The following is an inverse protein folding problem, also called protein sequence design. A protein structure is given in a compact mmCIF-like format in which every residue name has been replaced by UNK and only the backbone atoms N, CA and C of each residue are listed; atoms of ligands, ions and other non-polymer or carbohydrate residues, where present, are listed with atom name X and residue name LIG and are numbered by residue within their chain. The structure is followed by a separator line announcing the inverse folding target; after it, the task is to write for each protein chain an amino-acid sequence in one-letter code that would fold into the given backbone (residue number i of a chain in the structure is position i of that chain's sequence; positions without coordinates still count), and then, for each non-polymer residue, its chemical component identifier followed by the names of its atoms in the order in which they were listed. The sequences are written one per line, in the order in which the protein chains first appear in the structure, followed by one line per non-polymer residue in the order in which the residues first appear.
data_IF_478350209336
#
_entry.id   IF_478350209336
#
_cell.length_a   1.000
_cell.length_b   1.000
_cell.length_c   1.000
_cell.angle_alpha   90.00
_cell.angle_beta   90.00
_cell.angle_gamma   90.00
#
_symmetry.space_group_name_H-M   'P 1'
#
loop_
_entity.id
_entity.type
_entity.pdbx_description
1 polymer ?
#
# COMPACT_ATOMS: atom_id res chain seq x y z
N UNK A 1 -38.89 34.66 -2.83
CA UNK A 1 -38.55 33.85 -2.09
C UNK A 1 -37.57 33.24 -2.03
N UNK A 2 -36.28 33.58 -1.36
CA UNK A 2 -35.11 33.12 -1.57
C UNK A 2 -34.72 32.02 -0.50
N UNK A 3 -35.01 30.47 -0.27
CA UNK A 3 -34.21 30.05 0.87
C UNK A 3 -32.92 29.80 0.77
N UNK A 4 -32.18 30.52 1.14
CA UNK A 4 -31.07 30.77 1.88
C UNK A 4 -30.98 29.57 2.98
N UNK A 5 -30.62 27.98 2.06
CA UNK A 5 -30.54 27.05 3.44
C UNK A 5 -28.74 27.27 3.89
N UNK A 6 -28.49 28.09 5.10
CA UNK A 6 -27.38 27.55 5.33
C UNK A 6 -27.29 26.08 6.05
N UNK A 7 -26.61 25.34 4.98
CA UNK A 7 -25.99 23.73 5.90
C UNK A 7 -25.02 24.04 6.49
N UNK A 8 -25.46 23.81 8.10
CA UNK A 8 -24.03 23.88 9.07
C UNK A 8 -23.57 22.65 8.21
N UNK A 9 -21.98 23.25 8.04
CA UNK A 9 -20.99 22.10 7.66
C UNK A 9 -20.40 21.37 9.04
N UNK A 10 -20.81 20.15 9.04
CA UNK A 10 -20.17 20.04 10.44
C UNK A 10 -18.61 18.93 9.78
N UNK A 11 -17.92 19.42 10.35
CA UNK A 11 -16.28 18.75 10.16
C UNK A 11 -16.49 17.61 11.16
N UNK A 12 -16.18 16.38 10.50
CA UNK A 12 -15.95 15.29 11.46
C UNK A 12 -14.63 15.25 10.96
N UNK A 13 -13.77 14.60 11.71
CA UNK A 13 -12.62 15.27 12.07
C UNK A 13 -12.42 13.15 11.80
N UNK A 14 -10.98 13.37 11.35
CA UNK A 14 -10.66 11.65 10.73
C UNK A 14 -10.23 11.39 12.38
N UNK A 15 -9.65 10.13 11.94
CA UNK A 15 -9.65 9.22 13.33
C UNK A 15 -8.67 8.31 13.06
N UNK A 16 -7.00 8.32 13.77
CA UNK A 16 -6.12 7.12 13.41
C UNK A 16 -6.77 5.76 13.82
N UNK A 17 -5.90 5.00 13.47
CA UNK A 17 -5.95 3.52 13.76
C UNK A 17 -6.30 3.51 15.26
N UNK A 18 -5.41 3.66 15.91
CA UNK A 18 -5.20 3.61 17.35
C UNK A 18 -6.69 3.80 17.95
N UNK A 19 -7.08 5.20 17.25
CA UNK A 19 -8.81 5.61 18.06
C UNK A 19 -9.80 4.66 17.01
N UNK A 20 -9.48 4.13 16.48
CA UNK A 20 -10.78 2.79 16.02
C UNK A 20 -10.45 1.64 17.34
N UNK A 21 -9.02 1.13 17.28
CA UNK A 21 -8.33 -0.23 18.32
C UNK A 21 -9.16 0.24 19.82
N UNK A 22 -9.33 1.86 19.74
CA UNK A 22 -9.45 2.02 21.03
C UNK A 22 -11.46 1.99 21.67
N UNK A 23 -11.90 2.38 20.19
CA UNK A 23 -13.22 2.29 20.56
C UNK A 23 -14.05 1.03 20.07
N UNK A 24 -13.92 -0.10 19.43
CA UNK A 24 -13.56 -1.47 19.52
C UNK A 24 -14.09 -2.35 20.20
N UNK A 25 -12.91 -1.56 21.63
CA UNK A 25 -13.23 -2.26 23.34
C UNK A 25 -14.08 -1.94 23.83
N UNK A 26 -15.57 -1.13 23.27
CA UNK A 26 -16.41 -1.19 23.85
C UNK A 26 -17.62 -2.29 23.18
N UNK A 27 -18.27 -3.16 23.62
CA UNK A 27 -18.74 -4.32 22.90
C UNK A 27 -20.37 -3.72 22.67
N UNK A 28 -20.71 -2.56 23.05
CA UNK A 28 -21.83 -2.03 21.91
C UNK A 28 -21.66 -1.47 20.59
N UNK A 29 -20.42 -0.30 20.81
CA UNK A 29 -19.92 -0.19 19.63
C UNK A 29 -19.37 -1.05 18.95
N UNK A 30 -18.47 -1.92 19.51
CA UNK A 30 -18.16 -2.94 18.14
C UNK A 30 -19.24 -3.70 17.90
N UNK A 31 -20.57 -4.20 18.43
CA UNK A 31 -21.53 -5.11 18.01
C UNK A 31 -22.67 -4.01 17.07
N UNK A 32 -22.63 -3.11 16.99
CA UNK A 32 -23.11 -1.75 16.13
C UNK A 32 -22.62 -1.58 15.01
N UNK A 33 -21.13 -1.78 14.79
CA UNK A 33 -20.26 -1.96 13.77
C UNK A 33 -20.10 -3.18 12.69
N UNK A 34 -19.55 -4.16 13.60
CA UNK A 34 -19.18 -5.30 13.34
C UNK A 34 -19.72 -6.38 11.79
N UNK A 35 -20.95 -5.79 11.53
CA UNK A 35 -21.53 -6.08 9.99
C UNK A 35 -20.80 -4.91 8.81
N UNK A 36 -19.96 -3.87 9.05
CA UNK A 36 -19.41 -3.45 8.20
C UNK A 36 -17.94 -3.40 8.30
N UNK A 37 -17.80 -4.11 9.38
CA UNK A 37 -15.96 -4.80 9.43
C UNK A 37 -16.13 -5.98 8.42
N UNK A 38 -16.30 -5.49 7.32
CA UNK A 38 -16.48 -7.15 6.56
C UNK A 38 -15.23 -7.64 5.58
N UNK A 39 -14.29 -6.45 5.62
CA UNK A 39 -13.02 -6.54 4.94
C UNK A 39 -12.51 -8.27 4.91
N UNK A 40 -11.69 -9.02 3.71
CA UNK A 40 -11.23 -10.10 3.42
C UNK A 40 -10.08 -10.28 4.62
N UNK A 41 -10.37 -11.55 5.22
CA UNK A 41 -9.36 -11.89 5.86
C UNK A 41 -7.71 -12.40 5.44
N UNK A 42 -6.48 -11.65 6.02
CA UNK A 42 -5.50 -11.82 5.17
C UNK A 42 -5.28 -13.51 5.31
N UNK A 43 -5.88 -14.52 5.93
CA UNK A 43 -5.70 -16.04 5.99
C UNK A 43 -7.10 -16.44 5.69
N UNK A 44 -7.49 -17.18 4.33
CA UNK A 44 -8.71 -18.36 4.39
C UNK A 44 -8.84 -19.00 5.79
N UNK A 45 -9.84 -18.64 6.32
CA UNK A 45 -9.92 -19.85 7.85
C UNK A 45 -9.91 -19.47 9.20
N UNK A 46 -8.98 -18.39 9.15
CA UNK A 46 -8.87 -17.57 10.68
C UNK A 46 -10.02 -16.95 11.16
N UNK A 47 -10.87 -17.31 11.97
CA UNK A 47 -11.17 -15.93 13.00
C UNK A 47 -10.81 -14.86 13.38
N UNK A 48 -11.08 -13.76 12.61
CA UNK A 48 -10.36 -12.29 12.85
C UNK A 48 -10.60 -12.13 14.34
N UNK A 49 -9.60 -11.51 15.22
CA UNK A 49 -9.58 -10.36 16.35
C UNK A 49 -10.49 -9.63 16.07
N UNK A 50 -11.57 -8.87 16.66
CA UNK A 50 -11.57 -7.85 16.48
C UNK A 50 -10.83 -6.21 16.17
N UNK A 51 -9.62 -6.91 16.85
CA UNK A 51 -8.51 -5.78 16.34
C UNK A 51 -7.92 -5.82 14.78
N UNK A 52 -8.13 -7.00 14.44
CA UNK A 52 -7.90 -7.42 12.86
C UNK A 52 -9.08 -6.86 11.84
N UNK A 53 -9.73 -7.00 12.48
CA UNK A 53 -11.12 -6.56 11.25
C UNK A 53 -11.06 -4.92 11.62
N UNK A 54 -10.87 -4.52 12.11
CA UNK A 54 -10.50 -2.92 12.25
C UNK A 54 -9.03 -2.54 11.23
N UNK A 55 -7.77 -3.10 11.45
CA UNK A 55 -7.03 -3.24 10.83
C UNK A 55 -7.59 -3.62 9.31
N UNK A 56 -8.01 -4.19 9.23
CA UNK A 56 -7.86 -4.92 7.36
C UNK A 56 -9.29 -3.44 6.70
N UNK A 57 -10.32 -3.21 8.00
CA UNK A 57 -10.96 -2.27 7.23
C UNK A 57 -10.48 -0.97 7.18
N UNK A 58 -9.89 -0.84 8.17
CA UNK A 58 -8.64 0.76 7.76
C UNK A 58 -7.97 0.87 6.52
N UNK A 59 -7.27 -0.05 5.94
CA UNK A 59 -6.82 -0.58 4.39
C UNK A 59 -7.91 0.46 3.38
N UNK A 60 -9.01 -0.19 3.59
CA UNK A 60 -9.60 1.17 2.44
C UNK A 60 -10.49 2.05 3.14
N UNK A 61 -11.13 2.13 4.42
CA UNK A 61 -11.45 3.28 4.90
C UNK A 61 -10.83 4.20 5.83
N UNK A 62 -9.63 3.97 6.16
CA UNK A 62 -8.60 4.75 6.71
C UNK A 62 -9.53 5.49 7.85
N UNK A 63 -8.84 6.77 7.73
CA UNK A 63 -9.29 8.18 8.48
C UNK A 63 -11.31 8.48 8.92
N UNK A 64 -11.75 7.80 7.71
CA UNK A 64 -12.96 8.04 7.50
C UNK A 64 -14.15 7.32 8.11
N UNK A 65 -14.05 7.98 9.59
CA UNK A 65 -15.09 6.92 10.34
C UNK A 65 -16.64 6.65 9.68
N UNK A 66 -17.34 7.49 8.25
CA UNK A 66 -18.14 6.91 7.61
C UNK A 66 -17.97 5.69 6.75
N UNK A 67 -16.95 5.94 6.72
CA UNK A 67 -16.60 4.17 5.73
C UNK A 67 -16.06 3.39 6.70
N UNK A 68 -15.50 3.75 7.45
CA UNK A 68 -15.47 2.32 8.96
C UNK A 68 -16.79 1.97 9.61
N UNK A 69 -17.48 2.37 10.05
CA UNK A 69 -18.34 2.02 10.79
C UNK A 69 -19.93 2.18 9.67
N UNK A 70 -19.84 2.78 8.67
CA UNK A 70 -21.72 3.09 8.15
C UNK A 70 -21.58 1.98 6.46
N UNK A 71 -20.34 2.04 5.68
CA UNK A 71 -20.33 1.37 4.78
C UNK A 71 -19.54 0.06 4.53
N UNK A 72 -20.17 -0.95 3.72
CA UNK A 72 -19.27 -2.50 3.74
C UNK A 72 -18.23 -2.13 2.91
N UNK A 73 -17.52 -3.07 2.86
CA UNK A 73 -15.81 -2.89 2.09
C UNK A 73 -15.97 -2.54 0.87
N UNK A 74 -16.86 -3.36 0.02
CA UNK A 74 -16.96 -3.66 -1.46
C UNK A 74 -17.67 -2.04 -1.68
N UNK A 75 -18.73 -1.38 -0.93
CA UNK A 75 -19.20 -0.24 -1.12
C UNK A 75 -17.94 0.79 -1.18
N UNK A 76 -17.36 0.79 -0.13
CA UNK A 76 -15.74 1.85 0.37
C UNK A 76 -15.21 2.01 -1.15
N UNK A 77 -14.54 0.31 -1.72
CA UNK A 77 -13.64 0.06 -2.41
C UNK A 77 -14.18 0.62 -3.63
N UNK A 78 -15.26 0.34 -4.11
CA UNK A 78 -16.15 1.23 -5.48
C UNK A 78 -16.41 2.49 -5.51
N UNK A 79 -16.63 3.23 -3.99
CA UNK A 79 -16.69 4.77 -4.16
C UNK A 79 -15.20 5.32 -4.17
N UNK A 80 -14.00 4.37 -3.76
CA UNK A 80 -13.28 5.06 -3.89
C UNK A 80 -12.55 5.45 -5.25
N UNK A 81 -12.95 3.94 -5.67
CA UNK A 81 -12.08 3.59 -7.77
C UNK A 81 -12.65 4.64 -8.50
N UNK A 82 -13.97 5.26 -8.39
CA UNK A 82 -14.92 6.04 -8.81
C UNK A 82 -14.29 7.61 -8.59
N UNK A 83 -13.97 7.72 -7.26
CA UNK A 83 -13.66 8.64 -6.59
C UNK A 83 -12.34 9.18 -7.35
N UNK A 84 -11.08 8.30 -7.31
CA UNK A 84 -9.61 8.34 -8.25
C UNK A 84 -9.65 8.51 -9.42
N UNK A 85 -10.46 7.48 -10.02
CA UNK A 85 -11.47 7.31 -11.94
C UNK A 85 -11.03 9.57 -12.01
N UNK A 86 -12.48 9.85 -11.66
CA UNK A 86 -12.59 11.22 -11.47
C UNK A 86 -11.44 12.30 -11.61
N UNK A 87 -10.54 12.15 -10.72
CA UNK A 87 -9.87 12.41 -9.86
C UNK A 87 -8.31 12.25 -11.25
N UNK A 88 -8.00 11.49 -11.40
CA UNK A 88 -6.94 11.21 -12.79
C UNK A 88 -7.55 12.01 -14.37
N UNK A 89 -8.87 12.29 -14.33
CA UNK A 89 -9.67 12.99 -15.25
C UNK A 89 -9.64 14.50 -15.48
N UNK A 90 -9.99 14.86 -13.74
CA UNK A 90 -9.40 16.10 -13.34
C UNK A 90 -8.36 17.04 -13.75
N UNK A 91 -7.30 15.87 -14.45
CA UNK A 91 -5.93 16.52 -14.67
C UNK A 91 -6.03 16.95 -15.85
N UNK A 92 -6.97 16.13 -16.42
CA UNK A 92 -7.24 16.91 -18.35
C UNK A 92 -8.14 18.12 -18.36
N UNK A 93 -9.25 18.18 -16.96
CA UNK A 93 -10.45 19.17 -17.35
C UNK A 93 -9.78 20.08 -16.36
N UNK A 94 -9.87 21.66 -17.09
CA UNK A 94 -9.52 22.85 -16.10
C UNK A 94 -9.16 23.38 -14.67
N UNK A 95 -7.80 24.06 -14.77
CA UNK A 95 -8.37 25.39 -14.12
C UNK A 95 -9.68 26.26 -13.94
N UNK A 96 -10.03 25.43 -12.93
CA UNK A 96 -11.48 26.24 -12.16
C UNK A 96 -11.34 26.09 -10.59
N UNK A 97 -11.65 27.00 -9.99
CA UNK A 97 -12.31 27.57 -8.82
C UNK A 97 -13.60 26.28 -8.69
N UNK A 98 -14.66 25.90 -7.36
CA UNK A 98 -15.06 25.73 -6.69
C UNK A 98 -16.27 24.50 -7.08
N UNK A 99 -15.95 23.46 -7.87
CA UNK A 99 -16.81 22.88 -8.10
C UNK A 99 -16.00 20.80 -8.44
N UNK A 100 -14.68 20.77 -7.54
CA UNK A 100 -14.08 19.85 -6.99
C UNK A 100 -14.55 18.94 -6.18
N UNK A 101 -15.24 19.82 -5.00
CA UNK A 101 -15.16 19.64 -3.22
C UNK A 101 -15.97 18.26 -3.38
N UNK A 102 -16.67 17.59 -3.77
CA UNK A 102 -17.71 16.39 -3.55
C UNK A 102 -16.40 15.19 -3.79
N UNK A 103 -15.62 15.26 -4.82
CA UNK A 103 -14.68 14.26 -5.29
C UNK A 103 -13.10 13.72 -4.27
N UNK A 104 -12.83 15.72 -4.08
CA UNK A 104 -11.52 15.85 -3.06
C UNK A 104 -11.72 15.15 -1.67
N UNK A 105 -12.73 15.64 -1.07
CA UNK A 105 -13.30 15.30 0.35
C UNK A 105 -13.63 14.05 0.66
N UNK A 106 -13.61 13.11 -0.26
CA UNK A 106 -13.77 11.08 -0.16
C UNK A 106 -12.23 10.88 -0.01
N UNK A 107 -11.66 11.69 -0.76
CA UNK A 107 -10.03 11.17 -1.02
C UNK A 107 -9.01 11.66 0.06
N UNK A 108 -9.04 12.73 0.55
CA UNK A 108 -8.56 13.28 1.57
C UNK A 108 -9.47 13.35 3.06
N UNK A 109 -8.25 13.36 4.35
CA UNK A 109 -8.78 12.86 5.58
C UNK A 109 -9.02 14.66 6.27
N UNK A 110 -8.98 14.55 7.12
CA UNK A 110 -8.70 15.78 8.26
C UNK A 110 -8.59 15.20 9.42
N UNK A 111 -7.40 15.33 9.58
CA UNK A 111 -6.54 14.62 10.95
C UNK A 111 -6.48 16.30 11.91
N UNK A 112 -6.07 15.99 13.32
CA UNK A 112 -6.19 17.21 14.40
C UNK A 112 -4.90 17.51 14.65
N UNK A 113 -4.00 18.59 14.34
CA UNK A 113 -2.58 18.19 14.92
C UNK A 113 -2.54 19.08 16.62
N UNK A 114 -2.00 17.92 17.76
CA UNK A 114 -2.01 17.86 19.19
C UNK A 114 -1.21 19.23 19.48
N UNK A 115 -0.76 19.95 18.20
CA UNK A 115 -0.35 21.31 18.91
C UNK A 115 -0.14 22.56 18.22
N UNK A 116 -0.51 22.47 17.01
CA UNK A 116 -0.86 23.48 15.97
C UNK A 116 -2.20 23.78 15.44
N UNK A 117 -2.92 25.12 15.40
CA UNK A 117 -4.15 25.36 14.69
C UNK A 117 -3.76 25.11 13.19
N UNK A 118 -4.50 24.48 12.95
CA UNK A 118 -4.59 23.54 11.70
C UNK A 118 -4.61 22.02 11.50
N UNK A 119 -5.55 21.82 10.06
CA UNK A 119 -5.59 20.43 9.80
C UNK A 119 -5.45 20.06 8.83
N UNK A 120 -4.32 18.97 8.84
CA UNK A 120 -3.98 17.63 8.01
C UNK A 120 -5.10 17.33 7.07
N UNK A 121 -4.35 17.82 5.93
CA UNK A 121 -5.44 16.86 4.60
C UNK A 121 -4.88 15.69 3.85
N UNK A 122 -5.02 14.61 4.48
CA UNK A 122 -3.58 13.52 3.77
C UNK A 122 -4.83 12.75 3.41
N UNK A 123 -4.51 11.46 2.50
CA UNK A 123 -5.10 10.77 1.47
C UNK A 123 -5.46 9.54 2.84
N UNK A 124 -6.33 9.49 2.36
CA UNK A 124 -7.99 8.86 3.74
C UNK A 124 -7.67 7.95 4.39
N UNK A 125 -7.17 6.95 2.81
CA UNK A 125 -6.70 5.78 3.36
C UNK A 125 -5.64 4.90 2.16
N UNK A 126 -4.93 3.92 3.12
CA UNK A 126 -4.02 3.17 1.68
C UNK A 126 -4.34 2.63 0.34
N UNK A 127 -5.72 1.94 0.64
CA UNK A 127 -6.26 1.66 -0.40
C UNK A 127 -6.38 2.96 -1.80
N UNK A 128 -6.87 4.03 -1.25
CA UNK A 128 -6.60 5.37 -2.02
C UNK A 128 -5.46 5.79 -3.04
N UNK A 129 -4.12 5.56 -1.91
CA UNK A 129 -2.98 5.82 -2.28
C UNK A 129 -2.50 4.64 -3.26
N UNK A 130 -2.44 3.46 -3.25
CA UNK A 130 -2.34 2.40 -4.31
C UNK A 130 -3.22 2.59 -5.79
N UNK A 131 -4.84 3.21 -5.50
CA UNK A 131 -5.38 3.35 -6.21
C UNK A 131 -4.65 4.91 -7.47
N UNK A 132 -4.27 5.42 -6.60
CA UNK A 132 -3.40 6.93 -7.10
C UNK A 132 -2.19 6.08 -8.09
N UNK A 133 -1.76 5.49 -6.81
CA UNK A 133 0.09 5.23 -7.71
C UNK A 133 -0.60 4.13 -9.01
N UNK A 134 -1.53 3.61 -8.86
CA UNK A 134 -1.42 2.82 -10.21
C UNK A 134 -2.22 2.82 -11.46
N UNK A 135 -3.43 3.90 -11.06
CA UNK A 135 -4.03 4.29 -12.27
C UNK A 135 -3.49 6.20 -12.74
N UNK A 136 -3.20 6.91 -11.93
CA UNK A 136 -2.72 7.95 -11.88
C UNK A 136 -1.38 8.33 -12.97
N UNK A 137 -1.53 9.36 -13.69
CA UNK A 137 0.11 9.92 -14.33
C UNK A 137 0.99 10.66 -13.17
N UNK A 138 2.04 10.53 -13.34
CA UNK A 138 3.23 11.53 -13.07
C UNK A 138 3.03 12.84 -12.37
N UNK A 139 2.02 13.99 -12.85
CA UNK A 139 1.24 15.00 -12.99
C UNK A 139 0.55 14.92 -11.46
N UNK A 140 -0.62 13.86 -12.08
CA UNK A 140 -1.58 13.39 -10.62
C UNK A 140 -0.71 13.86 -9.03
N UNK A 141 0.33 12.35 -8.93
CA UNK A 141 1.13 12.59 -8.01
C UNK A 141 1.91 13.60 -7.91
N UNK A 142 2.71 14.27 -8.41
CA UNK A 142 3.26 15.70 -8.25
C UNK A 142 2.26 16.63 -7.90
N UNK A 143 0.88 16.53 -7.72
CA UNK A 143 0.09 17.68 -7.36
C UNK A 143 -0.02 16.89 -5.93
N UNK A 144 -0.17 15.74 -6.26
CA UNK A 144 -0.65 15.62 -4.66
C UNK A 144 0.02 16.00 -3.71
N UNK A 145 1.64 14.95 -3.75
CA UNK A 145 3.33 15.30 -2.71
C UNK A 145 2.74 16.84 -2.70
N UNK A 146 2.54 17.92 -3.82
CA UNK A 146 2.89 19.23 -3.40
C UNK A 146 1.90 19.87 -2.37
N UNK A 147 0.44 18.89 -2.06
CA UNK A 147 -0.12 19.27 -1.03
C UNK A 147 -0.34 18.95 0.43
N UNK A 148 0.92 18.00 0.49
CA UNK A 148 1.56 17.59 1.61
C UNK A 148 3.24 17.76 2.01
N UNK A 149 3.58 19.55 1.89
CA UNK A 149 4.78 19.62 2.05
C UNK A 149 4.86 19.77 3.80
N UNK A 150 3.78 19.92 4.64
CA UNK A 150 3.95 19.95 6.02
C UNK A 150 3.09 18.89 6.70
N UNK A 151 3.43 17.55 6.04
CA UNK A 151 2.74 16.32 6.76
C UNK A 151 4.17 15.64 7.88
N UNK A 152 3.65 15.67 9.11
CA UNK A 152 4.08 14.83 10.24
C UNK A 152 4.00 13.33 10.29
N UNK A 153 2.92 12.80 9.76
CA UNK A 153 2.55 11.62 9.99
C UNK A 153 3.68 10.61 9.44
N UNK A 154 3.91 9.51 10.23
CA UNK A 154 5.00 8.48 9.48
C UNK A 154 4.01 7.63 8.71
N UNK A 155 2.84 7.13 8.89
CA UNK A 155 2.51 6.44 7.80
C UNK A 155 1.40 7.07 6.60
N UNK A 156 1.71 8.21 6.50
CA UNK A 156 1.47 8.53 5.31
C UNK A 156 2.59 8.65 4.47
N UNK A 157 3.98 9.14 5.22
CA UNK A 157 4.85 9.13 4.19
C UNK A 157 5.39 7.41 3.36
N UNK A 158 5.18 6.47 4.80
CA UNK A 158 4.53 4.59 3.69
C UNK A 158 4.05 4.76 2.73
N UNK A 159 2.90 5.49 2.64
CA UNK A 159 2.07 4.90 1.82
C UNK A 159 2.41 6.06 0.84
N UNK A 160 2.90 6.97 0.45
CA UNK A 160 4.17 8.05 -0.34
C UNK A 160 5.00 7.72 -0.72
N UNK A 161 5.75 6.44 -0.06
CA UNK A 161 6.82 5.77 -0.83
C UNK A 161 6.23 4.95 -1.23
N UNK A 162 5.11 4.40 -1.43
CA UNK A 162 4.70 3.22 -1.76
C UNK A 162 4.09 3.64 -3.24
N UNK A 163 3.44 4.83 -2.92
CA UNK A 163 2.75 5.39 -4.28
C UNK A 163 3.75 5.92 -5.46
N UNK A 164 5.08 6.51 -4.65
CA UNK A 164 5.80 7.42 -5.68
C UNK A 164 6.55 5.72 -6.43
N UNK A 165 7.03 4.82 -5.74
CA UNK A 165 7.66 3.95 -6.18
C UNK A 165 6.59 3.02 -7.15
N UNK A 166 5.56 2.56 -7.37
CA UNK A 166 4.46 2.38 -8.48
C UNK A 166 4.72 3.22 -9.92
N UNK A 167 4.05 4.58 -9.33
CA UNK A 167 4.18 5.87 -10.57
C UNK A 167 5.03 5.49 -11.10
N UNK A 168 6.63 5.56 -10.53
CA UNK A 168 7.67 5.42 -11.11
C UNK A 168 7.89 4.16 -11.98
N UNK A 169 7.48 3.19 -11.52
CA UNK A 169 7.97 2.03 -12.31
C UNK A 169 6.79 2.08 -13.21
N UNK A 170 5.76 2.41 -13.12
CA UNK A 170 4.76 2.51 -14.06
C UNK A 170 5.12 3.65 -15.38
N UNK A 171 5.54 4.91 -15.11
CA UNK A 171 5.88 5.35 -15.73
C UNK A 171 6.89 6.48 -16.46
N UNK A 172 7.86 5.84 -16.09
CA UNK A 172 9.44 5.65 -16.50
C UNK A 172 10.45 4.93 -16.14
N UNK A 173 10.15 4.00 -15.39
CA UNK A 173 11.05 3.13 -14.43
C UNK A 173 11.43 3.61 -12.98
N UNK A 174 12.44 2.90 -12.62
CA UNK A 174 12.71 3.15 -11.12
C UNK A 174 14.26 3.14 -11.04
N UNK A 175 15.23 4.60 -10.46
CA UNK A 175 16.24 4.08 -10.60
C UNK A 175 16.75 3.52 -8.82
N UNK A 176 17.15 2.92 -8.41
CA UNK A 176 17.79 2.24 -7.03
C UNK A 176 19.28 3.02 -6.50
N UNK A 177 19.05 3.54 -5.72
CA UNK A 177 20.16 4.85 -4.94
C UNK A 177 20.55 3.93 -4.13
N UNK A 178 22.23 3.69 -3.24
CA UNK A 178 22.65 3.77 -2.28
C UNK A 178 22.13 4.74 -1.31
N UNK A 179 22.88 4.59 -0.15
CA UNK A 179 23.11 5.82 0.70
C UNK A 179 23.51 6.89 0.47
N UNK A 180 24.75 6.94 -0.26
CA UNK A 180 25.69 8.04 -1.17
C UNK A 180 24.73 8.60 -2.59
N UNK A 181 23.52 8.39 -2.42
CA UNK A 181 23.26 8.80 -3.92
C UNK A 181 23.28 7.74 -5.50
N UNK A 182 24.06 6.67 -5.20
CA UNK A 182 25.07 6.34 -6.53
C UNK A 182 23.76 5.03 -6.80
N UNK A 183 23.65 5.44 -8.10
CA UNK A 183 22.42 4.26 -8.81
C UNK A 183 23.15 2.68 -8.95
N UNK A 184 22.21 1.85 -7.82
CA UNK A 184 22.93 0.53 -7.73
C UNK A 184 22.41 -0.62 -8.58
N UNK A 185 20.75 0.01 -9.45
CA UNK A 185 19.88 -0.91 -10.38
C UNK A 185 19.04 0.11 -10.38
N UNK A 186 18.76 -0.30 -11.95
CA UNK A 186 17.79 0.21 -12.39
C UNK A 186 16.78 -0.20 -13.25
N UNK A 187 15.07 -0.23 -12.94
CA UNK A 187 14.07 -1.39 -12.98
C UNK A 187 13.25 0.01 -14.15
N UNK A 188 13.24 -0.87 -15.48
CA UNK A 188 12.34 -0.41 -16.95
C UNK A 188 10.85 -0.60 -16.28
N UNK A 189 10.36 0.38 -17.15
CA UNK A 189 8.57 0.91 -17.26
C UNK A 189 8.64 -0.77 -17.24
N UNK A 190 7.19 -0.72 -16.38
CA UNK A 190 6.56 -2.01 -16.39
C UNK A 190 4.74 -1.91 -16.15
N UNK A 191 4.13 -2.78 -16.29
CA UNK A 191 2.88 -2.58 -16.46
C UNK A 191 2.60 -3.68 -15.05
N UNK A 192 1.53 -3.07 -14.44
CA UNK A 192 1.55 -3.38 -13.25
C UNK A 192 0.26 -4.36 -12.76
N UNK A 193 0.49 -5.55 -12.70
CA UNK A 193 -0.95 -6.21 -12.47
C UNK A 193 -1.61 -6.48 -11.43
N UNK A 194 -2.39 -5.57 -10.73
CA UNK A 194 -3.19 -5.71 -9.12
C UNK A 194 -3.88 -7.06 -9.14
N UNK A 195 -3.62 -8.10 -8.61
CA UNK A 195 -3.81 -9.59 -7.78
C UNK A 195 -3.01 -10.02 -7.02
N UNK A 196 -3.84 -10.66 -6.11
CA UNK A 196 -3.57 -11.48 -5.12
C UNK A 196 -3.09 -13.33 -5.78
N UNK A 197 -3.58 -13.33 -6.98
CA UNK A 197 -3.35 -14.53 -7.44
C UNK A 197 -2.56 -14.66 -8.30
N UNK A 198 -1.75 -15.60 -9.29
CA UNK A 198 -1.07 -15.71 -10.26
C UNK A 198 -1.73 -15.55 -11.75
N UNK A 199 -1.38 -13.94 -11.84
CA UNK A 199 -2.07 -13.43 -13.64
C UNK A 199 -1.06 -14.60 -14.66
N UNK A 200 -1.30 -14.46 -15.79
CA UNK A 200 -0.84 -14.56 -16.72
C UNK A 200 0.18 -13.96 -16.76
N UNK A 201 1.30 -14.96 -17.45
CA UNK A 201 2.67 -14.42 -17.41
C UNK A 201 3.42 -14.29 -18.74
N UNK A 202 4.32 -13.23 -19.40
CA UNK A 202 4.67 -13.23 -20.26
C UNK A 202 6.19 -14.09 -20.12
N UNK A 203 6.32 -14.51 -21.24
CA UNK A 203 7.53 -14.98 -21.43
C UNK A 203 8.33 -14.08 -22.04
N UNK A 204 8.18 -12.92 -22.73
CA UNK A 204 9.09 -12.29 -23.11
C UNK A 204 9.52 -10.52 -22.14
N UNK A 205 8.42 -10.04 -21.52
CA UNK A 205 8.68 -9.35 -20.79
C UNK A 205 8.73 -9.40 -18.82
N UNK A 206 9.28 -9.14 -18.09
CA UNK A 206 8.71 -8.94 -16.94
C UNK A 206 7.30 -8.51 -16.30
N UNK A 207 6.48 -9.21 -15.58
CA UNK A 207 5.41 -8.85 -14.93
C UNK A 207 5.46 -8.79 -13.64
N UNK A 208 5.00 -7.25 -13.06
CA UNK A 208 4.95 -6.79 -11.94
C UNK A 208 3.33 -6.76 -11.35
N UNK A 209 3.50 -7.83 -9.91
CA UNK A 209 2.61 -7.77 -9.56
C UNK A 209 2.02 -6.77 -8.11
N UNK A 210 0.81 -6.41 -7.90
CA UNK A 210 0.67 -5.61 -6.90
C UNK A 210 -0.84 -6.47 -6.03
N UNK A 211 0.25 -6.74 -4.54
CA UNK A 211 -1.26 -7.78 -3.99
C UNK A 211 -2.21 -6.41 -3.36
N UNK A 212 -3.75 -7.32 -3.85
CA UNK A 212 -4.92 -6.51 -3.77
C UNK A 212 -4.97 -6.48 -2.29
N UNK A 213 -4.72 -6.89 -1.55
CA UNK A 213 -5.35 -7.27 -0.27
C UNK A 213 -4.55 -6.80 0.81
N UNK A 214 -4.73 -6.04 1.96
CA UNK A 214 -3.39 -5.60 2.73
C UNK A 214 -3.46 -6.90 3.73
N UNK A 215 -2.26 -6.64 4.46
CA UNK A 215 -1.18 -7.74 4.89
C UNK A 215 -1.14 -8.93 4.54
N UNK A 216 -0.66 -9.31 3.22
CA UNK A 216 -0.02 -10.74 3.04
C UNK A 216 1.24 -10.64 3.04
N UNK A 217 1.70 -10.03 4.11
CA UNK A 217 2.54 -9.81 5.16
C UNK A 217 4.35 -10.01 5.05
N UNK A 218 4.42 -9.76 3.98
CA UNK A 218 5.76 -9.82 3.82
C UNK A 218 6.44 -8.81 2.20
N UNK A 219 5.37 -8.42 1.55
CA UNK A 219 5.64 -7.77 0.23
C UNK A 219 4.78 -6.91 -0.24
N UNK A 220 5.35 -5.47 -1.44
CA UNK A 220 4.33 -4.83 -1.40
C UNK A 220 4.10 -5.33 -3.29
N UNK A 221 5.18 -5.32 -3.41
CA UNK A 221 5.07 -5.82 -5.40
C UNK A 221 5.89 -7.03 -5.43
N UNK A 222 5.59 -7.66 -6.17
CA UNK A 222 6.57 -9.26 -6.79
C UNK A 222 6.92 -8.85 -8.41
N UNK A 223 7.85 -8.26 -8.99
CA UNK A 223 8.03 -8.92 -10.36
C UNK A 223 8.77 -10.63 -10.28
N UNK A 224 7.72 -11.11 -11.61
CA UNK A 224 7.98 -12.49 -12.27
C UNK A 224 8.88 -12.21 -13.48
N UNK A 225 9.81 -12.63 -13.63
CA UNK A 225 10.45 -13.11 -15.37
C UNK A 225 10.42 -14.55 -15.74
N UNK A 226 9.44 -14.90 -16.39
CA UNK A 226 9.58 -16.36 -16.88
C UNK A 226 10.77 -16.57 -17.60
N UNK A 227 11.19 -16.13 -18.30
CA UNK A 227 12.16 -16.03 -19.50
C UNK A 227 13.74 -16.12 -18.63
N UNK A 228 14.48 -15.11 -17.44
CA UNK A 228 15.33 -15.25 -16.79
C UNK A 228 14.84 -16.31 -15.66
N UNK A 229 13.79 -16.97 -15.49
CA UNK A 229 13.72 -17.46 -14.33
C UNK A 229 13.79 -17.04 -13.24
N UNK A 230 13.05 -15.44 -12.80
CA UNK A 230 13.66 -14.72 -12.09
C UNK A 230 12.58 -14.52 -11.25
N UNK A 231 12.22 -14.53 -9.63
CA UNK A 231 11.55 -13.71 -8.65
C UNK A 231 12.07 -12.81 -8.04
N UNK A 232 11.42 -11.63 -7.77
CA UNK A 232 11.89 -10.85 -6.80
C UNK A 232 10.88 -10.15 -6.12
N UNK A 233 10.87 -10.20 -4.83
CA UNK A 233 9.77 -9.66 -3.91
C UNK A 233 10.37 -8.18 -3.46
N UNK A 234 9.69 -7.52 -3.51
CA UNK A 234 10.40 -5.60 -3.30
C UNK A 234 8.74 -5.74 -1.79
N UNK A 235 9.69 -5.11 -1.13
CA UNK A 235 8.95 -4.70 0.42
C UNK A 235 9.33 -2.99 0.72
N UNK A 236 8.31 -2.21 -0.01
CA UNK A 236 8.78 -0.55 0.11
C UNK A 236 8.27 0.06 1.46
N UNK A 237 9.06 0.29 2.52
CA UNK A 237 8.84 1.40 3.83
C UNK A 237 9.32 2.29 4.47
N UNK A 238 8.65 3.30 4.74
CA UNK A 238 9.27 4.45 5.33
C UNK A 238 9.65 3.62 7.35
N UNK A 239 9.76 2.99 7.62
CA UNK A 239 9.75 2.19 8.57
C UNK A 239 11.42 1.64 8.96
N UNK A 240 12.22 2.21 10.01
CA UNK A 240 13.38 2.18 10.69
C UNK A 240 13.29 0.62 11.15
N UNK A 241 12.20 -0.03 11.36
CA UNK A 241 12.08 -1.36 12.13
C UNK A 241 11.24 -1.82 10.88
N UNK A 242 11.67 -3.65 10.97
CA UNK A 242 10.64 -4.58 10.17
C UNK A 242 10.93 -5.75 10.46
N UNK A 243 9.01 -6.55 10.58
CA UNK A 243 9.17 -7.45 10.91
C UNK A 243 9.11 -8.41 9.46
N UNK A 244 10.40 -9.06 9.10
CA UNK A 244 10.60 -10.46 8.03
C UNK A 244 10.02 -11.86 8.30
N UNK A 245 8.65 -11.77 7.80
CA UNK A 245 7.88 -13.35 7.87
C UNK A 245 7.87 -13.56 6.75
N UNK A 246 9.06 -14.55 6.90
CA UNK A 246 9.56 -15.71 5.69
C UNK A 246 8.52 -16.63 5.10
N UNK A 247 7.24 -17.02 5.76
CA UNK A 247 6.08 -17.47 5.55
C UNK A 247 5.75 -17.15 4.58
N UNK A 248 5.36 -15.87 4.34
CA UNK A 248 4.41 -15.04 3.19
C UNK A 248 5.00 -15.09 1.36
N UNK A 249 6.31 -15.25 1.79
CA UNK A 249 7.27 -14.95 0.76
C UNK A 249 6.90 -16.91 0.02
N UNK A 250 7.35 -17.97 0.79
CA UNK A 250 7.04 -19.20 0.79
C UNK A 250 6.13 -19.42 0.52
N UNK A 251 4.28 -18.91 0.40
CA UNK A 251 3.22 -19.19 0.04
C UNK A 251 3.14 -18.76 -1.05
N UNK A 252 3.37 -17.97 -1.40
CA UNK A 252 3.38 -17.10 -3.15
C UNK A 252 4.03 -17.46 -3.93
N UNK A 253 5.25 -18.50 -3.66
CA UNK A 253 6.14 -18.71 -4.61
C UNK A 253 5.64 -20.57 -4.56
N UNK A 254 4.91 -21.12 -3.69
CA UNK A 254 4.15 -22.32 -3.12
C UNK A 254 3.37 -22.36 -4.43
N UNK A 255 2.18 -20.92 -4.47
CA UNK A 255 1.35 -20.90 -5.10
C UNK A 255 1.40 -20.91 -6.57
N UNK A 256 2.40 -19.97 -6.84
CA UNK A 256 3.71 -20.20 -8.44
C UNK A 256 3.86 -21.47 -8.70
N UNK A 257 4.22 -22.26 -7.86
CA UNK A 257 4.96 -23.93 -8.21
C UNK A 257 3.63 -24.65 -8.25
N UNK A 258 2.61 -24.51 -8.16
CA UNK A 258 1.44 -25.27 -8.03
C UNK A 258 0.23 -24.66 -9.37
N UNK A 259 0.70 -23.36 -9.83
CA UNK A 259 -0.32 -22.87 -10.99
C UNK A 259 0.36 -23.31 -12.74
N UNK A 260 -0.52 -23.28 -13.40
CA UNK A 260 -0.86 -23.11 -14.67
C UNK A 260 0.66 -22.45 -15.41
N UNK A 261 1.17 -21.64 -14.42
CA UNK A 261 2.12 -20.93 -15.12
C UNK A 261 3.69 -20.70 -14.22
N UNK A 262 3.62 -22.09 -13.72
CA UNK A 262 4.50 -22.19 -13.08
C UNK A 262 5.89 -22.40 -14.00
N UNK A 263 7.09 -22.62 -13.41
CA UNK A 263 8.22 -22.67 -13.88
C UNK A 263 9.42 -23.02 -12.94
N UNK A 264 10.87 -23.21 -12.72
CA UNK A 264 11.82 -23.23 -11.83
C UNK A 264 12.35 -21.91 -12.21
N UNK A 265 11.99 -21.71 -10.74
CA UNK A 265 12.90 -20.36 -9.89
C UNK A 265 14.71 -20.39 -10.00
N UNK A 266 15.11 -19.77 -10.58
CA UNK A 266 16.78 -20.04 -10.87
C UNK A 266 17.10 -18.91 -9.88
N UNK A 267 16.83 -17.63 -9.71
CA UNK A 267 17.12 -16.38 -9.27
C UNK A 267 15.67 -16.09 -8.53
N UNK A 268 15.89 -15.32 -6.92
CA UNK A 268 15.18 -15.52 -5.69
C UNK A 268 15.94 -14.15 -5.35
N UNK A 269 14.85 -12.62 -5.30
CA UNK A 269 15.44 -11.89 -4.39
C UNK A 269 14.65 -11.35 -3.76
N UNK A 270 14.75 -10.72 -2.37
CA UNK A 270 14.12 -9.98 -1.74
C UNK A 270 14.68 -8.30 -1.62
N UNK A 271 13.62 -7.28 -1.79
CA UNK A 271 14.63 -6.50 -1.32
C UNK A 271 13.80 -5.91 -0.84
N UNK A 272 14.20 -4.44 -0.20
CA UNK A 272 13.78 -3.77 0.78
C UNK A 272 14.11 -2.28 0.51
N UNK A 273 13.21 -1.79 -0.37
CA UNK A 273 12.83 -0.03 -0.85
C UNK A 273 12.65 0.80 0.12
N UNK A 274 13.31 1.62 0.74
CA UNK A 274 13.72 2.18 1.77
C UNK A 274 14.16 3.84 1.42
N UNK A 275 13.51 5.40 2.21
CA UNK A 275 13.98 6.39 1.87
C UNK A 275 15.27 6.30 1.98
N UNK A 276 16.05 7.51 1.35
CA UNK A 276 17.44 7.37 1.52
C UNK A 276 17.94 7.53 2.58
N UNK A 277 17.43 8.49 3.35
CA UNK A 277 17.97 8.77 4.69
C UNK A 277 18.04 7.95 5.66
N UNK A 278 16.97 7.26 5.70
CA UNK A 278 16.74 6.28 6.43
C UNK A 278 17.40 4.80 6.56
N UNK A 279 18.04 4.29 5.23
CA UNK A 279 19.02 3.26 4.28
C UNK A 279 19.83 2.76 5.77
N UNK A 280 21.04 3.73 6.14
CA UNK A 280 22.04 3.45 7.15
C UNK A 280 21.23 3.11 8.76
N UNK A 281 20.39 3.16 9.07
CA UNK A 281 19.64 2.59 9.74
C UNK A 281 18.37 1.65 10.12
N UNK A 282 18.58 1.42 8.66
CA UNK A 282 17.23 -0.04 8.71
C UNK A 282 17.71 -0.85 9.08
N UNK A 283 17.12 -1.48 9.93
CA UNK A 283 16.81 -3.05 10.52
C UNK A 283 16.20 -4.09 10.43
N UNK A 284 16.03 -5.76 10.84
CA UNK A 284 14.77 -6.13 11.06
C UNK A 284 14.66 -6.50 12.70
N UNK A 285 13.81 -6.02 12.86
CA UNK A 285 13.04 -6.31 14.70
C UNK A 285 12.79 -7.85 14.87
N UNK A 286 12.03 -8.52 13.89
CA UNK A 286 12.01 -10.16 13.97
C UNK A 286 12.10 -10.84 12.58
N UNK A 287 12.59 -12.02 12.39
CA UNK A 287 12.79 -12.51 11.64
C UNK A 287 12.12 -14.06 12.02
N UNK A 288 11.03 -14.44 11.04
CA UNK A 288 10.42 -15.83 11.25
C UNK A 288 10.19 -16.55 9.80
N UNK A 289 10.35 -17.58 10.32
CA UNK A 289 9.94 -18.84 9.18
C UNK A 289 11.63 -19.35 8.38
N UNK A 290 12.73 -19.35 9.52
CA UNK A 290 13.47 -19.47 8.63
C UNK A 290 14.04 -21.06 8.54
N UNK A 291 14.65 -21.46 6.83
CA UNK A 291 14.41 -22.69 6.33
C UNK A 291 13.11 -22.68 5.42
N UNK A 292 12.04 -22.04 5.32
CA UNK A 292 11.30 -22.05 4.51
C UNK A 292 11.32 -21.54 2.86
N UNK A 293 11.99 -20.98 2.69
CA UNK A 293 12.68 -20.49 0.78
C UNK A 293 13.83 -21.51 0.72
N UNK A 294 14.44 -22.62 1.32
CA UNK A 294 15.37 -23.47 1.23
C UNK A 294 14.82 -24.68 -0.11
N UNK A 295 13.74 -24.90 -0.52
CA UNK A 295 13.33 -25.86 -1.94
C UNK A 295 13.46 -24.89 -2.85
N UNK A 296 13.71 -23.06 -3.09
CA UNK A 296 13.97 -22.23 -3.70
C UNK A 296 15.32 -21.51 -3.88
N UNK A 297 16.33 -22.36 -3.15
CA UNK A 297 17.62 -21.81 -3.20
C UNK A 297 18.01 -21.24 -2.48
N UNK A 298 17.23 -20.85 -1.17
CA UNK A 298 17.38 -19.38 -0.55
C UNK A 298 18.23 -20.35 0.81
N UNK A 299 19.44 -20.00 1.26
CA UNK A 299 19.92 -21.10 2.24
C UNK A 299 19.65 -20.74 4.12
N UNK A 300 19.59 -21.80 4.51
CA UNK A 300 19.05 -21.59 5.89
C UNK A 300 19.98 -21.00 6.69
N UNK A 301 19.50 -19.97 7.31
CA UNK A 301 20.11 -19.26 8.26
C UNK A 301 21.04 -18.13 7.29
N UNK A 302 20.93 -17.72 6.50
CA UNK A 302 21.08 -16.55 5.17
C UNK A 302 19.83 -15.87 4.70
N UNK A 303 18.76 -15.73 5.31
CA UNK A 303 17.62 -14.92 5.27
C UNK A 303 18.33 -13.29 5.65
N UNK A 304 18.81 -13.68 6.24
CA UNK A 304 19.08 -11.95 7.21
C UNK A 304 20.24 -11.27 6.99
N UNK A 305 21.21 -11.96 5.88
CA UNK A 305 22.20 -11.47 5.16
C UNK A 305 22.18 -10.68 4.51
N UNK A 306 22.08 -9.30 4.43
CA UNK A 306 21.55 -8.57 3.72
C UNK A 306 22.65 -8.67 2.78
N UNK A 307 22.18 -8.95 1.15
CA UNK A 307 23.29 -9.36 -0.53
C UNK A 307 23.39 -8.53 -0.06
N UNK A 308 24.13 -7.01 -0.65
CA UNK A 308 24.74 -6.32 -1.12
C UNK A 308 26.05 -7.25 -1.79
N UNK A 309 24.97 -6.90 -2.98
CA UNK A 309 25.40 -7.82 -4.60
C UNK A 309 27.28 -8.08 -4.01
N UNK A 310 27.65 -9.14 -3.51
CA UNK A 310 28.54 -10.10 -3.82
C UNK A 310 28.67 -10.48 -4.91
N UNK A 311 28.30 -10.03 -6.11
CA UNK A 311 28.62 -10.84 -7.75
C UNK A 311 29.74 -10.39 -8.42
N UNK A 312 31.18 -11.08 -7.89
CA UNK A 312 32.37 -10.83 -8.66
C UNK A 312 31.59 -11.40 -10.02
#
# INVERSE_FOLDING_TARGET
MEILTRAREFRVCSWTLDEYLNAIKDDEVFQSVSQCLDAPAVLPDEEMSRAAMVESKYYYAGGSCRYMFHFRTATVATKLSDAVDSFNDAATVATSDQRSSSSINRLFGMFQRPRVVGTVSPVISQYVATLIAVRCGPEAIKKLMSTYQDSSNPALNSWMLEMVFFANLRNGGLALVDAAGNTVDTWSQSVIVVTDGIPALSSAQPVWIKPEKWNQGGYDAIMVCKRTQHVRFVQVTSAHKHSFRISHFYRWLKMLSESPESFEVKIMEIIFVVEQDKLSTFDFSTVTGNGLLVPFGWPKGKETDLSINDAT
#
